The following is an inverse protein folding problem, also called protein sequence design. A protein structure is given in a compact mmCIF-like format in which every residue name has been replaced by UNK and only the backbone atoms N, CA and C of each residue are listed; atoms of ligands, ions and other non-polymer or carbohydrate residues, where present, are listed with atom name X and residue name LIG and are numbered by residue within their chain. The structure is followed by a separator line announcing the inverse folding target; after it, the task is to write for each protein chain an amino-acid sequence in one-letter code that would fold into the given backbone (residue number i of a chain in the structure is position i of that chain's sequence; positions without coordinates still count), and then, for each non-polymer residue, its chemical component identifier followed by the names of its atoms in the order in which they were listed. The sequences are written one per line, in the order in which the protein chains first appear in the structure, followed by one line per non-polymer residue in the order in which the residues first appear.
data_IF_740241872018
#
_entry.id   IF_740241872018
#
_cell.length_a   1.000
_cell.length_b   1.000
_cell.length_c   1.000
_cell.angle_alpha   90.00
_cell.angle_beta   90.00
_cell.angle_gamma   90.00
#
_symmetry.space_group_name_H-M   'P 1'
#
loop_
_entity.id
_entity.type
_entity.pdbx_description
1 polymer ?
#
# COMPACT_ATOMS: atom_id res chain seq x y z
N UNK A 1 -24.74 -43.16 10.60
CA UNK A 1 -24.20 -41.91 9.01
C UNK A 1 -23.44 -41.07 9.44
N UNK A 2 -22.34 -41.01 8.84
CA UNK A 2 -21.16 -40.22 9.02
C UNK A 2 -21.59 -38.85 7.66
N UNK A 3 -21.85 -37.87 8.48
CA UNK A 3 -22.09 -36.51 7.03
C UNK A 3 -20.52 -36.42 6.27
N UNK A 4 -21.20 -36.38 4.96
CA UNK A 4 -19.70 -36.31 4.17
C UNK A 4 -19.43 -34.94 4.61
N UNK A 5 -17.64 -34.73 3.83
CA UNK A 5 -17.42 -33.96 4.19
C UNK A 5 -17.67 -32.33 3.31
N UNK A 6 -18.37 -31.22 3.59
CA UNK A 6 -18.51 -30.29 2.59
C UNK A 6 -17.30 -30.01 1.79
N UNK A 7 -17.01 -30.42 0.56
CA UNK A 7 -15.97 -29.75 -0.17
C UNK A 7 -16.58 -28.56 -0.66
N UNK A 8 -15.97 -26.75 0.18
CA UNK A 8 -16.09 -26.02 -0.33
C UNK A 8 -15.12 -25.56 -1.69
N UNK A 9 -15.30 -25.66 -3.07
CA UNK A 9 -14.60 -25.17 -4.25
C UNK A 9 -13.84 -23.59 -4.02
N UNK A 10 -14.71 -22.60 -3.04
CA UNK A 10 -13.92 -21.36 -3.08
C UNK A 10 -14.44 -21.11 -1.61
N UNK A 11 -13.63 -20.21 -1.17
CA UNK A 11 -13.25 -19.53 0.38
C UNK A 11 -14.08 -18.56 0.09
N UNK A 12 -15.20 -18.71 1.59
CA UNK A 12 -16.31 -17.56 1.60
C UNK A 12 -15.92 -15.90 1.43
N UNK A 13 -14.70 -15.66 1.35
CA UNK A 13 -13.88 -14.28 0.39
C UNK A 13 -14.61 -14.40 -1.09
N UNK A 14 -14.30 -15.27 -1.58
CA UNK A 14 -14.47 -15.65 -3.17
C UNK A 14 -16.22 -15.94 -3.22
N UNK A 15 -16.70 -16.35 -2.80
CA UNK A 15 -18.03 -16.18 -2.76
C UNK A 15 -18.96 -14.92 -2.30
N UNK A 16 -18.29 -14.39 -1.77
CA UNK A 16 -18.63 -12.98 -1.51
C UNK A 16 -18.66 -11.55 -2.18
N UNK A 17 -17.57 -12.27 -2.74
CA UNK A 17 -16.99 -11.33 -4.05
C UNK A 17 -17.16 -11.61 -5.47
N UNK A 18 -18.42 -13.00 -5.44
CA UNK A 18 -18.93 -12.99 -6.65
C UNK A 18 -20.55 -12.42 -6.77
N UNK A 19 -20.75 -11.16 -7.74
CA UNK A 19 -21.91 -10.85 -7.82
C UNK A 19 -22.56 -11.59 -9.15
N UNK A 20 -24.13 -11.42 -9.06
CA UNK A 20 -24.67 -11.77 -9.85
C UNK A 20 -25.62 -10.77 -10.92
N UNK A 21 -25.12 -10.75 -11.61
CA UNK A 21 -25.93 -9.93 -13.29
C UNK A 21 -26.87 -10.52 -13.06
N UNK A 22 -28.47 -9.97 -13.30
CA UNK A 22 -29.73 -10.29 -12.87
C UNK A 22 -30.70 -9.66 -14.27
N UNK A 23 -29.48 -9.26 -15.30
CA UNK A 23 -30.05 -9.30 -16.67
C UNK A 23 -29.01 -10.37 -17.49
N UNK A 24 -27.95 -10.79 -17.28
CA UNK A 24 -26.98 -11.67 -17.83
C UNK A 24 -26.91 -12.54 -17.55
N UNK A 25 -27.33 -12.91 -16.40
CA UNK A 25 -26.90 -14.13 -15.18
C UNK A 25 -25.81 -15.40 -15.68
N UNK A 26 -24.80 -14.04 -15.51
CA UNK A 26 -23.31 -14.36 -15.43
C UNK A 26 -22.14 -14.13 -13.81
N UNK A 27 -21.90 -15.06 -13.83
CA UNK A 27 -20.86 -14.41 -12.48
C UNK A 27 -19.98 -13.33 -12.90
N UNK A 28 -20.26 -12.06 -12.54
CA UNK A 28 -19.27 -11.20 -12.47
C UNK A 28 -18.70 -10.99 -10.83
N UNK A 29 -17.12 -11.25 -11.26
CA UNK A 29 -16.28 -10.89 -10.04
C UNK A 29 -16.29 -9.04 -10.21
N UNK A 30 -16.76 -8.68 -8.93
CA UNK A 30 -16.71 -6.91 -8.81
C UNK A 30 -15.27 -6.97 -8.75
N UNK A 31 -14.51 -5.87 -9.21
CA UNK A 31 -12.91 -5.81 -8.81
C UNK A 31 -12.56 -5.23 -7.09
N UNK A 32 -14.23 -5.25 -6.74
CA UNK A 32 -13.85 -4.47 -5.04
C UNK A 32 -13.79 -5.97 -4.59
N UNK A 33 -13.31 -5.74 -2.95
CA UNK A 33 -13.74 -6.76 -1.62
C UNK A 33 -14.38 -6.19 -0.94
N UNK A 34 -15.29 -7.12 -0.34
CA UNK A 34 -16.60 -6.91 0.68
C UNK A 34 -15.65 -7.31 1.89
N UNK A 35 -16.11 -6.38 2.44
CA UNK A 35 -15.71 -5.80 4.16
C UNK A 35 -16.55 -6.60 4.97
N UNK A 36 -17.89 -7.31 4.08
CA UNK A 36 -19.25 -7.84 5.29
C UNK A 36 -20.29 -6.52 5.54
N UNK A 37 -19.79 -5.35 4.92
CA UNK A 37 -21.14 -4.32 4.90
C UNK A 37 -20.92 -3.31 3.52
N UNK A 38 -19.55 -3.07 2.81
CA UNK A 38 -19.57 -2.33 1.56
C UNK A 38 -18.46 -3.06 0.99
N UNK A 39 -18.67 -3.07 -0.72
CA UNK A 39 -17.80 -3.90 -1.66
C UNK A 39 -16.94 -2.11 -1.62
N UNK A 40 -15.71 -2.36 -1.04
CA UNK A 40 -14.56 -1.76 -1.07
C UNK A 40 -13.42 -2.29 -2.31
N UNK A 41 -12.43 -0.92 -2.71
CA UNK A 41 -11.81 -1.18 -3.73
C UNK A 41 -10.56 -1.98 -2.72
N UNK A 42 -10.37 -3.51 -3.06
CA UNK A 42 -8.94 -3.96 -2.43
C UNK A 42 -7.90 -3.46 -2.44
N UNK A 43 -7.81 -2.47 -1.67
CA UNK A 43 -6.38 -2.00 -1.62
C UNK A 43 -5.69 -0.66 -2.11
N UNK A 44 -6.99 0.57 -2.84
CA UNK A 44 -6.66 1.73 -3.28
C UNK A 44 -5.91 2.47 -2.42
N UNK A 45 -5.68 2.38 -0.80
CA UNK A 45 -5.02 3.44 -0.57
C UNK A 45 -4.19 3.01 0.98
N UNK A 46 -4.28 1.78 1.43
CA UNK A 46 -3.64 2.26 2.99
C UNK A 46 -2.30 1.48 3.08
N UNK A 47 -2.30 2.55 2.19
CA UNK A 47 -0.15 2.75 2.68
C UNK A 47 0.31 3.06 4.01
N UNK A 48 0.79 3.04 4.81
CA UNK A 48 1.38 3.83 5.89
C UNK A 48 2.65 4.61 5.65
N UNK A 49 2.27 6.48 5.84
CA UNK A 49 2.69 7.22 5.35
C UNK A 49 3.99 7.46 6.60
N UNK A 50 4.98 7.43 6.37
CA UNK A 50 6.01 7.93 7.57
C UNK A 50 6.88 9.12 7.04
N UNK A 51 6.68 10.21 7.77
CA UNK A 51 6.99 11.42 7.43
C UNK A 51 8.19 12.12 8.49
N UNK A 52 9.46 12.34 7.94
CA UNK A 52 10.55 13.33 8.80
C UNK A 52 10.77 15.12 8.08
N UNK A 53 10.98 15.59 9.30
CA UNK A 53 11.15 17.33 8.94
C UNK A 53 12.20 17.65 9.51
N UNK A 54 12.43 18.92 8.66
CA UNK A 54 14.17 19.32 8.91
C UNK A 54 13.70 20.50 9.82
N UNK A 55 15.10 20.71 10.52
CA UNK A 55 14.86 22.24 11.75
C UNK A 55 13.84 22.96 11.51
N UNK A 56 13.39 23.45 10.27
CA UNK A 56 12.77 24.38 9.81
C UNK A 56 10.76 24.37 9.54
N UNK A 57 10.85 22.55 9.95
CA UNK A 57 9.64 22.16 9.74
C UNK A 57 8.87 21.52 8.30
N UNK A 58 10.09 21.79 7.12
CA UNK A 58 9.51 21.22 5.50
C UNK A 58 10.34 19.42 5.87
N UNK A 59 9.26 18.92 5.14
CA UNK A 59 9.17 17.44 4.86
C UNK A 59 9.99 17.16 4.27
N UNK A 60 11.47 16.73 4.16
CA UNK A 60 12.14 16.04 4.30
C UNK A 60 12.59 14.70 3.42
N UNK A 61 11.96 13.74 4.13
CA UNK A 61 11.91 12.22 4.00
C UNK A 61 10.06 12.06 3.91
N UNK A 62 9.66 10.94 2.81
CA UNK A 62 8.64 10.27 2.51
C UNK A 62 8.74 8.66 2.65
N UNK A 63 8.28 7.88 3.20
CA UNK A 63 8.71 6.53 3.71
C UNK A 63 6.92 6.21 3.42
N UNK A 64 6.69 5.19 2.33
CA UNK A 64 5.61 4.60 2.11
C UNK A 64 5.84 2.83 2.21
N UNK A 65 4.88 2.46 3.23
CA UNK A 65 4.61 1.01 3.45
C UNK A 65 3.70 0.31 3.62
N UNK A 66 3.71 -1.14 3.45
CA UNK A 66 2.29 -1.21 4.45
C UNK A 66 1.92 -1.10 5.37
N UNK A 67 0.73 -1.10 6.29
CA UNK A 67 0.42 -0.72 7.68
C UNK A 67 1.01 -1.68 8.30
N UNK A 68 1.78 -1.53 9.97
CA UNK A 68 2.36 -2.47 10.63
C UNK A 68 3.87 -3.19 10.17
N UNK A 69 4.54 -2.36 8.85
CA UNK A 69 5.58 -2.77 8.55
C UNK A 69 7.15 -2.08 9.51
N UNK A 70 7.60 -2.63 10.07
CA UNK A 70 8.33 -1.94 10.83
C UNK A 70 9.46 -1.25 10.10
N UNK A 71 10.05 -0.30 10.90
CA UNK A 71 10.92 0.94 10.31
C UNK A 71 12.47 0.17 10.35
N UNK A 72 12.74 -1.19 10.28
CA UNK A 72 13.76 -1.93 10.65
C UNK A 72 14.11 -2.66 9.14
N UNK A 73 12.78 -3.09 8.25
CA UNK A 73 12.64 -4.12 7.65
C UNK A 73 12.72 -3.71 5.86
N UNK A 74 13.66 -4.35 4.87
CA UNK A 74 13.55 -3.28 3.42
C UNK A 74 12.38 -3.85 2.96
N UNK A 75 11.46 -3.20 3.35
CA UNK A 75 10.11 -3.01 2.94
C UNK A 75 9.34 -1.59 2.59
N UNK A 76 9.80 -0.95 2.85
CA UNK A 76 9.75 0.92 2.73
C UNK A 76 9.76 1.25 0.96
N UNK A 77 9.58 1.96 0.42
CA UNK A 77 9.89 3.05 -0.28
C UNK A 77 10.21 3.98 0.30
N UNK A 78 11.43 5.21 -0.09
CA UNK A 78 11.54 6.04 0.55
C UNK A 78 11.70 7.18 -0.49
N UNK A 79 11.69 8.04 -0.14
CA UNK A 79 11.49 9.47 -1.61
C UNK A 79 12.28 10.88 -0.67
N UNK A 80 13.63 11.42 -1.14
CA UNK A 80 13.87 12.82 -0.68
C UNK A 80 13.30 13.87 -0.97
N UNK A 81 13.11 14.91 -0.41
CA UNK A 81 12.86 16.21 -0.77
C UNK A 81 13.82 17.26 -0.67
N UNK A 82 13.55 17.85 -1.69
CA UNK A 82 14.81 19.15 -1.58
C UNK A 82 14.16 20.80 -2.15
N UNK A 83 14.44 22.04 -1.28
CA UNK A 83 13.57 22.52 -1.02
C UNK A 83 14.85 23.93 -1.21
N UNK A 84 14.42 25.22 -1.92
CA UNK A 84 14.95 26.25 -2.42
C UNK A 84 14.97 27.35 -1.07
N UNK A 85 15.70 28.00 -0.92
CA UNK A 85 15.55 29.40 0.28
C UNK A 85 14.36 29.72 0.62
N UNK A 86 12.94 29.91 -0.13
CA UNK A 86 12.32 30.10 -0.11
C UNK A 86 10.67 28.77 0.90
N UNK A 87 11.54 27.76 0.99
CA UNK A 87 10.79 26.54 1.29
C UNK A 87 10.04 26.04 0.04
N UNK A 88 10.29 26.17 -1.06
CA UNK A 88 9.53 25.38 -2.55
C UNK A 88 10.45 24.31 -2.83
N UNK A 89 10.01 23.06 -2.32
CA UNK A 89 10.29 21.60 -3.04
C UNK A 89 10.93 22.04 -4.48
N UNK A 90 12.21 21.63 -4.80
CA UNK A 90 12.64 21.63 -6.02
C UNK A 90 13.14 20.47 -6.33
N UNK A 91 12.79 19.38 -5.92
CA UNK A 91 13.16 17.99 -6.29
C UNK A 91 12.58 17.32 -5.12
N UNK A 92 12.19 15.71 -6.01
CA UNK A 92 11.75 14.56 -5.20
C UNK A 92 12.55 13.36 -5.40
N UNK A 93 13.43 12.30 -5.44
CA UNK A 93 14.06 11.65 -5.27
C UNK A 93 13.73 10.44 -5.22
N UNK A 94 14.18 9.10 -5.71
CA UNK A 94 13.98 7.68 -5.17
C UNK A 94 15.34 7.93 -4.36
N UNK A 95 14.69 6.75 -3.37
CA UNK A 95 16.06 6.00 -2.49
C UNK A 95 16.65 5.38 -3.33
N UNK A 96 17.74 4.89 -3.36
CA UNK A 96 18.69 4.19 -5.04
C UNK A 96 18.42 4.24 -5.89
N UNK A 97 17.97 5.24 -6.29
CA UNK A 97 17.17 5.74 -8.26
C UNK A 97 15.73 4.62 -8.36
N UNK A 98 15.51 4.23 -7.56
CA UNK A 98 14.07 3.31 -7.22
C UNK A 98 13.09 3.07 -6.85
N UNK A 99 11.95 3.18 -7.37
CA UNK A 99 10.43 3.03 -6.66
C UNK A 99 10.08 1.67 -6.17
N UNK A 100 11.05 1.00 -6.10
CA UNK A 100 10.61 -0.36 -5.09
C UNK A 100 10.49 -0.22 -3.71
N UNK A 101 9.83 -1.24 -3.24
CA UNK A 101 9.91 -0.93 -1.45
C UNK A 101 11.19 -2.41 -0.85
N UNK A 102 12.32 -1.76 -0.99
CA UNK A 102 13.29 -2.22 -0.87
C UNK A 102 14.40 -1.58 0.17
N UNK A 103 13.78 -0.43 0.76
CA UNK A 103 14.61 0.10 1.63
C UNK A 103 14.27 0.17 3.04
N UNK A 104 14.89 0.39 3.93
CA UNK A 104 14.97 0.37 5.29
C UNK A 104 14.64 1.66 6.02
N UNK A 105 13.65 2.34 6.47
CA UNK A 105 12.96 3.31 6.95
C UNK A 105 14.62 4.13 7.87
N UNK A 106 14.85 3.48 9.14
CA UNK A 106 16.01 3.82 9.77
C UNK A 106 16.98 4.28 9.25
N UNK A 107 17.57 3.56 7.70
CA UNK A 107 18.67 4.00 6.95
C UNK A 107 18.67 5.36 6.36
N UNK A 108 17.20 6.00 6.14
CA UNK A 108 16.87 6.56 4.77
C UNK A 108 17.59 8.00 4.43
N UNK A 109 19.14 8.41 5.95
CA UNK A 109 19.93 9.52 6.02
C UNK A 109 21.27 8.92 5.18
N UNK A 110 21.37 7.32 5.05
CA UNK A 110 22.61 6.78 4.71
C UNK A 110 22.45 6.19 3.32
N UNK A 111 20.88 6.19 2.44
CA UNK A 111 20.59 6.12 1.30
C UNK A 111 20.99 6.83 0.17
N UNK A 112 21.19 6.44 -1.21
CA UNK A 112 21.30 7.44 -2.54
C UNK A 112 20.47 7.80 -2.71
N UNK A 113 20.44 9.10 -3.22
CA UNK A 113 18.74 9.79 -3.65
C UNK A 113 19.09 10.38 -5.57
N UNK A 114 18.79 9.91 -6.37
CA UNK A 114 18.60 9.84 -7.44
C UNK A 114 17.43 9.57 -8.08
#
# INVERSE_FOLDING_TARGET
MTKPDVKIKYSSQEIDNLGFDEDFHLPITEGGGFDGVNIQRINASNMSIKIEYDANDNPIYLGFASPGTAITTALWQIRKLTFDANNNITSMAYANGSPNFDSIWNARDELDYS
#
